data_IF_738919007024
#
_entry.id   IF_738919007024
#
_cell.length_a   1.000
_cell.length_b   1.000
_cell.length_c   1.000
_cell.angle_alpha   90.00
_cell.angle_beta   90.00
_cell.angle_gamma   90.00
#
_symmetry.space_group_name_H-M   'P 1'
#
loop_
_entity.id
_entity.type
_entity.pdbx_description
1 polymer ?
#
# COMPACT_ATOMS: atom_id res chain seq x y z
N UNK A 1 -1.86 -32.94 -11.30
CA UNK A 1 -0.07 -31.65 -10.18
C UNK A 1 -0.86 -30.72 -10.61
N UNK A 2 -1.23 -30.52 -8.99
CA UNK A 2 -1.61 -28.63 -8.92
C UNK A 2 -0.61 -27.95 -8.89
N UNK A 3 -0.08 -27.04 -9.61
CA UNK A 3 1.22 -25.38 -9.87
C UNK A 3 0.86 -25.29 -8.34
N UNK A 4 1.49 -25.25 -7.62
CA UNK A 4 1.98 -23.79 -6.21
C UNK A 4 2.50 -22.68 -6.91
N UNK A 5 1.54 -22.11 -7.18
CA UNK A 5 1.66 -21.18 -7.51
C UNK A 5 2.63 -19.96 -6.65
N UNK A 6 3.44 -19.94 -6.78
CA UNK A 6 4.73 -19.05 -5.34
C UNK A 6 3.87 -17.51 -5.44
N UNK A 7 2.50 -17.75 -4.58
CA UNK A 7 2.36 -16.46 -4.01
C UNK A 7 3.73 -15.29 -3.56
N UNK A 8 4.33 -14.11 -4.80
CA UNK A 8 4.93 -13.25 -4.41
C UNK A 8 4.53 -11.78 -4.41
N UNK A 9 4.84 -11.96 -3.49
CA UNK A 9 4.31 -10.25 -2.84
C UNK A 9 4.88 -9.29 -3.40
N UNK A 10 4.89 -8.64 -4.65
CA UNK A 10 5.46 -7.24 -5.44
C UNK A 10 6.39 -6.26 -4.36
N UNK A 11 7.47 -6.31 -4.68
CA UNK A 11 8.24 -5.28 -4.21
C UNK A 11 7.98 -3.77 -4.47
N UNK A 12 7.60 -3.20 -3.00
CA UNK A 12 6.70 -2.03 -3.04
C UNK A 12 7.41 -0.73 -3.62
N UNK A 13 8.33 -0.61 -3.89
CA UNK A 13 9.05 0.02 -4.88
C UNK A 13 8.42 -0.14 -6.28
N UNK A 14 8.41 -1.14 -6.76
CA UNK A 14 8.04 -1.53 -8.07
C UNK A 14 6.52 -1.06 -8.11
N UNK A 15 5.48 -1.58 -7.21
CA UNK A 15 4.78 -1.03 -7.54
C UNK A 15 3.67 0.17 -7.61
N UNK A 16 5.11 1.36 -6.41
CA UNK A 16 4.98 2.78 -6.18
C UNK A 16 5.46 3.20 -7.93
N UNK A 17 6.21 2.53 -8.54
CA UNK A 17 7.00 2.86 -9.79
C UNK A 17 5.61 3.00 -10.98
N UNK A 18 5.47 1.14 -11.05
CA UNK A 18 4.35 1.29 -11.99
C UNK A 18 2.85 1.88 -11.88
N UNK A 19 2.40 2.65 -10.28
CA UNK A 19 1.19 3.02 -10.10
C UNK A 19 1.24 4.71 -10.68
N UNK A 20 2.82 4.97 -10.42
CA UNK A 20 2.72 6.65 -10.92
C UNK A 20 3.04 6.38 -12.90
N UNK A 21 3.57 5.59 -13.03
CA UNK A 21 3.53 5.22 -14.65
C UNK A 21 2.40 5.13 -15.13
N UNK A 22 0.90 4.22 -14.63
CA UNK A 22 -0.28 4.60 -14.90
C UNK A 22 -0.72 5.50 -14.69
N UNK A 23 -0.15 6.38 -13.72
CA UNK A 23 -1.04 7.74 -13.86
C UNK A 23 -0.72 8.72 -14.96
N UNK A 24 0.73 8.75 -15.13
CA UNK A 24 1.50 9.79 -15.84
C UNK A 24 0.85 9.41 -17.31
N UNK A 25 0.90 8.09 -17.66
CA UNK A 25 0.29 7.45 -19.13
C UNK A 25 -1.13 7.65 -19.34
N UNK A 26 -2.17 7.71 -18.02
CA UNK A 26 -3.52 7.72 -18.51
C UNK A 26 -3.97 9.18 -18.86
N UNK A 27 -3.10 10.52 -17.69
CA UNK A 27 -3.31 11.80 -17.74
C UNK A 27 -2.40 12.81 -17.76
N UNK A 28 -1.78 12.44 -18.69
CA UNK A 28 -0.28 12.92 -18.80
C UNK A 28 0.16 13.77 -18.08
N UNK A 29 1.54 13.83 -17.72
CA UNK A 29 2.44 14.59 -16.58
C UNK A 29 2.12 15.53 -15.72
N UNK A 30 1.36 16.71 -16.61
CA UNK A 30 1.12 17.83 -15.91
C UNK A 30 -0.39 18.02 -15.05
N UNK A 31 -1.49 16.74 -15.75
CA UNK A 31 -2.55 16.61 -14.59
C UNK A 31 -1.80 15.47 -13.75
N UNK A 32 -1.07 14.61 -13.85
CA UNK A 32 -0.65 13.52 -13.12
C UNK A 32 0.62 14.90 -11.69
N UNK A 33 1.27 15.03 -12.25
CA UNK A 33 1.82 15.95 -11.30
C UNK A 33 1.05 16.67 -10.06
N UNK A 34 -0.39 17.87 -10.92
CA UNK A 34 -1.45 18.32 -10.09
C UNK A 34 -1.51 16.73 -9.22
N UNK A 35 -2.23 15.61 -9.77
CA UNK A 35 -2.93 14.57 -8.62
C UNK A 35 -2.22 14.42 -7.47
N UNK A 36 -0.64 13.93 -7.75
CA UNK A 36 0.17 13.27 -7.28
C UNK A 36 0.32 14.74 -6.24
N UNK A 37 0.34 15.93 -6.26
CA UNK A 37 0.69 16.57 -4.90
C UNK A 37 -0.95 16.98 -4.40
N UNK A 38 -1.88 16.87 -4.60
CA UNK A 38 -3.08 16.88 -4.25
C UNK A 38 -3.60 15.73 -3.38
N UNK A 39 -3.15 14.39 -3.90
CA UNK A 39 -3.84 13.39 -3.96
C UNK A 39 -2.62 12.30 -2.62
N UNK A 40 -1.75 12.33 -3.04
CA UNK A 40 -0.92 11.71 -2.38
C UNK A 40 0.49 12.29 -1.96
N UNK A 41 0.69 13.83 -1.88
CA UNK A 41 2.01 14.75 -0.86
C UNK A 41 1.03 15.00 0.15
N UNK A 42 0.29 14.94 0.05
CA UNK A 42 -0.35 15.59 1.72
C UNK A 42 0.17 14.73 2.96
N UNK A 43 0.80 15.84 3.83
CA UNK A 43 0.47 15.61 5.22
C UNK A 43 -0.03 14.84 5.99
N UNK A 44 0.76 13.19 6.36
CA UNK A 44 -0.69 12.58 6.86
C UNK A 44 0.22 12.33 8.23
N UNK A 45 -1.40 12.77 8.77
CA UNK A 45 -0.70 12.56 10.45
C UNK A 45 -0.70 10.78 10.43
N UNK A 46 0.86 10.33 11.13
CA UNK A 46 1.31 8.91 11.41
C UNK A 46 0.14 8.52 12.68
N UNK A 47 -0.75 9.46 13.19
CA UNK A 47 -1.18 8.72 14.84
C UNK A 47 -2.30 8.58 14.07
N UNK A 48 -2.93 9.61 13.32
CA UNK A 48 -4.35 9.52 12.84
C UNK A 48 -4.71 8.29 11.72
N UNK A 49 -3.63 8.20 10.76
CA UNK A 49 -3.57 6.92 10.29
C UNK A 49 -3.58 5.97 10.86
N UNK A 50 -2.52 5.83 11.97
CA UNK A 50 -2.45 4.48 12.63
C UNK A 50 -3.80 4.56 13.79
N UNK A 51 -4.24 4.89 14.02
CA UNK A 51 -5.54 4.71 14.75
C UNK A 51 -6.90 4.40 13.95
N UNK A 52 -7.09 5.24 12.97
CA UNK A 52 -7.95 4.79 11.71
C UNK A 52 -7.70 3.37 11.50
N UNK A 53 -6.31 2.86 11.16
CA UNK A 53 -6.04 1.35 10.41
C UNK A 53 -6.12 0.50 11.69
N UNK A 54 -5.98 0.37 13.06
CA UNK A 54 -5.56 -0.17 14.25
C UNK A 54 -6.41 -0.14 15.05
N UNK A 55 -6.76 1.33 15.49
CA UNK A 55 -7.94 1.88 16.86
C UNK A 55 -8.47 0.73 17.39
N UNK A 56 -9.40 0.04 16.44
CA UNK A 56 -10.33 -0.91 17.13
C UNK A 56 -9.43 -2.36 17.38
N UNK A 57 -8.30 -2.43 16.89
CA UNK A 57 -7.75 -3.80 17.65
C UNK A 57 -6.75 -3.72 18.53
N UNK A 58 -6.72 -5.03 19.28
CA UNK A 58 -5.99 -5.02 20.83
C UNK A 58 -4.20 -5.21 19.26
N UNK A 59 -3.31 -5.04 20.60
CA UNK A 59 -1.72 -5.39 20.06
C UNK A 59 -1.64 -6.54 19.89
N UNK A 60 -2.23 -7.39 20.75
CA UNK A 60 -2.46 -9.09 20.38
C UNK A 60 -3.06 -9.15 18.93
N UNK A 61 -4.06 -8.74 18.61
CA UNK A 61 -4.77 -8.98 17.49
C UNK A 61 -4.23 -8.31 16.37
N UNK A 62 -3.29 -7.47 16.37
CA UNK A 62 -2.57 -7.11 15.46
C UNK A 62 -1.20 -8.45 15.13
N UNK A 63 -0.39 -8.84 16.06
CA UNK A 63 0.58 -9.44 16.32
C UNK A 63 -0.04 -10.85 15.98
N UNK A 64 -1.31 -11.30 16.12
CA UNK A 64 -1.99 -12.61 16.16
C UNK A 64 -1.89 -13.07 14.14
N UNK A 65 -2.51 -11.66 13.77
CA UNK A 65 -3.06 -11.60 12.06
C UNK A 65 -1.83 -11.49 11.40
N UNK A 66 -0.37 -10.68 12.14
CA UNK A 66 0.85 -10.80 11.29
C UNK A 66 1.89 -11.82 11.44
N UNK A 67 1.52 -12.54 12.69
CA UNK A 67 1.76 -14.32 12.85
C UNK A 67 1.55 -15.19 11.85
N UNK A 68 0.13 -15.06 11.73
CA UNK A 68 -0.52 -15.83 10.51
C UNK A 68 -0.13 -15.27 9.20
N UNK A 69 -0.77 -14.19 9.02
CA UNK A 69 0.30 -14.05 7.48
C UNK A 69 1.67 -14.00 6.61
N UNK A 70 2.49 -14.64 8.14
CA UNK A 70 4.38 -15.28 7.69
C UNK A 70 4.04 -16.65 7.71
N UNK A 71 2.64 -17.27 7.78
CA UNK A 71 3.09 -19.46 7.66
C UNK A 71 2.57 -19.48 6.37
N UNK A 72 2.71 -18.56 5.57
CA UNK A 72 2.82 -18.87 4.07
C UNK A 72 4.28 -19.09 2.99
#
# INVERSE_FOLDING_TARGET
MKMNQKLVVPQMDSIRTESVKVIVERLGIAKAAFFCRETMSQPIDYLELKEKIFGEKTAREIYEKIKNNRQI
#
